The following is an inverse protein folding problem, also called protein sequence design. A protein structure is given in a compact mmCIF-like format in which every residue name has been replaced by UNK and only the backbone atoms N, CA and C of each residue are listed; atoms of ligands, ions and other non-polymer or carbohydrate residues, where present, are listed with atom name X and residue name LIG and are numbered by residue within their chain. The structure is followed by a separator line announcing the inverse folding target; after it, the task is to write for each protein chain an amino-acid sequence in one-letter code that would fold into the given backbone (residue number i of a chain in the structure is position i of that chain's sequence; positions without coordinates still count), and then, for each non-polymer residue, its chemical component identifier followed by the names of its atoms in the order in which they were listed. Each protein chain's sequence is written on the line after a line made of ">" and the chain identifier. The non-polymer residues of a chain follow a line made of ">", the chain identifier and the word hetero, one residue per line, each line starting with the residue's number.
data_IF_764161791918
#
_entry.id   IF_764161791918
#
_cell.length_a   1.000
_cell.length_b   1.000
_cell.length_c   1.000
_cell.angle_alpha   90.00
_cell.angle_beta   90.00
_cell.angle_gamma   90.00
#
_symmetry.space_group_name_H-M   'P 1'
#
loop_
_entity.id
_entity.type
_entity.pdbx_description
1 polymer ?
#
# COMPACT_ATOMS: atom_id res chain seq x y z
N UNK A 1 14.90 -8.30 12.22
CA UNK A 1 15.50 -8.93 11.28
C UNK A 1 15.92 -7.99 10.42
N UNK A 2 16.20 -8.24 9.58
CA UNK A 2 16.52 -7.14 7.77
C UNK A 2 16.35 -8.46 6.42
N UNK A 3 14.58 -7.88 5.73
CA UNK A 3 14.78 -8.12 4.51
C UNK A 3 15.70 -7.83 3.36
N UNK A 4 15.21 -9.02 2.46
CA UNK A 4 15.97 -8.70 1.12
C UNK A 4 15.44 -7.41 0.22
N UNK A 5 15.87 -6.39 -0.65
CA UNK A 5 15.32 -6.17 -1.66
C UNK A 5 14.15 -6.61 -2.29
N UNK A 6 14.44 -7.87 -2.83
CA UNK A 6 13.82 -8.77 -3.61
C UNK A 6 12.14 -9.58 -2.63
N UNK A 7 12.45 -9.38 -1.45
CA UNK A 7 10.65 -9.88 -0.73
C UNK A 7 10.34 -8.79 -0.75
N UNK A 8 11.23 -7.36 -0.38
CA UNK A 8 10.24 -6.02 0.03
C UNK A 8 9.72 -6.24 -1.54
N UNK A 9 10.07 -5.94 -2.65
CA UNK A 9 9.98 -6.29 -4.18
C UNK A 9 8.59 -6.60 -4.13
N UNK A 10 8.53 -8.02 -3.99
CA UNK A 10 7.42 -9.18 -3.81
C UNK A 10 6.21 -8.98 -3.43
N UNK A 11 6.31 -8.59 -2.12
CA UNK A 11 5.69 -7.57 -1.15
C UNK A 11 4.76 -6.50 -1.60
N UNK A 12 5.51 -5.04 -2.49
CA UNK A 12 5.07 -4.50 -2.82
C UNK A 12 4.23 -4.60 -3.85
N UNK A 13 4.65 -5.96 -4.59
CA UNK A 13 4.02 -6.07 -6.03
C UNK A 13 2.60 -6.70 -5.94
N UNK A 14 2.16 -6.98 -4.89
CA UNK A 14 1.44 -8.11 -4.48
C UNK A 14 0.30 -7.25 -3.70
N UNK A 15 0.98 -6.12 -2.93
CA UNK A 15 -0.40 -4.76 -2.49
C UNK A 15 -0.14 -3.82 -3.85
N UNK A 16 0.48 -3.84 -4.62
CA UNK A 16 0.03 -3.09 -5.76
C UNK A 16 -1.32 -3.69 -6.63
N UNK A 17 -0.87 -4.80 -6.98
CA UNK A 17 -2.07 -6.01 -7.77
C UNK A 17 -2.68 -6.17 -7.07
N UNK A 18 -3.33 -6.48 -5.91
CA UNK A 18 -4.53 -6.13 -4.70
C UNK A 18 -5.22 -4.99 -4.87
N UNK A 19 -4.42 -3.58 -4.61
CA UNK A 19 -4.71 -2.27 -4.79
C UNK A 19 -5.55 -2.13 -5.80
N UNK A 20 -4.94 -2.54 -7.27
CA UNK A 20 -5.32 -2.29 -9.03
C UNK A 20 -6.47 -3.11 -8.96
N UNK A 21 -6.86 -4.18 -8.42
CA UNK A 21 -7.74 -4.81 -8.15
C UNK A 21 -9.68 -4.74 -7.98
N UNK A 22 -9.04 -3.97 -6.47
CA UNK A 22 -10.36 -3.47 -5.47
C UNK A 22 -10.35 -1.96 -6.49
N UNK A 23 -9.79 -1.40 -7.31
CA UNK A 23 -10.11 -0.34 -7.86
C UNK A 23 -10.52 -0.61 -8.98
N UNK A 24 -10.46 -1.73 -9.86
CA UNK A 24 -10.98 -2.07 -10.94
C UNK A 24 -12.77 -2.14 -10.78
N UNK A 25 -13.04 -2.77 -9.12
CA UNK A 25 -14.18 -3.46 -8.45
C UNK A 25 -14.55 -1.96 -7.76
N UNK A 26 -14.13 -1.39 -7.81
CA UNK A 26 -14.94 -0.04 -7.10
C UNK A 26 -14.91 0.94 -7.48
N UNK A 27 -14.30 1.48 -8.81
CA UNK A 27 -14.36 2.93 -9.58
C UNK A 27 -15.20 2.67 -10.68
N UNK A 28 -15.62 3.58 -11.13
CA UNK A 28 -16.42 3.68 -12.39
C UNK A 28 -15.66 3.13 -13.52
N UNK A 29 -16.30 2.72 -14.73
CA UNK A 29 -15.54 1.32 -15.62
C UNK A 29 -14.40 2.31 -16.45
N UNK A 30 -14.84 3.75 -16.58
CA UNK A 30 -14.19 4.73 -16.92
C UNK A 30 -12.73 4.99 -16.51
N UNK A 31 -13.01 4.48 -15.10
CA UNK A 31 -11.66 5.39 -14.19
C UNK A 31 -10.58 4.30 -14.07
N UNK A 32 -10.61 3.09 -14.71
CA UNK A 32 -9.27 2.04 -14.71
C UNK A 32 -7.88 2.48 -14.88
N UNK A 33 -7.73 3.66 -15.38
CA UNK A 33 -6.09 4.72 -15.48
C UNK A 33 -6.22 4.83 -13.58
N UNK A 34 -6.90 5.13 -13.13
CA UNK A 34 -7.22 5.57 -11.80
C UNK A 34 -7.02 4.27 -10.62
N UNK A 35 -7.68 3.22 -11.36
CA UNK A 35 -7.16 2.14 -10.41
C UNK A 35 -5.37 1.35 -10.28
N UNK A 36 -5.08 1.35 -12.13
CA UNK A 36 -3.63 1.05 -11.62
C UNK A 36 -2.92 1.86 -10.94
N UNK A 37 -3.08 3.38 -11.56
CA UNK A 37 -2.17 4.46 -10.61
C UNK A 37 -2.33 4.07 -9.37
N UNK A 38 -3.34 3.88 -8.69
CA UNK A 38 -3.38 3.70 -6.83
C UNK A 38 -2.35 2.16 -6.71
N UNK A 39 -2.87 1.17 -7.54
CA UNK A 39 -2.04 -0.08 -7.24
C UNK A 39 -0.55 0.45 -7.67
N UNK A 40 0.16 1.15 -8.51
CA UNK A 40 1.47 1.51 -7.97
C UNK A 40 1.87 2.70 -7.41
N UNK A 41 0.92 3.44 -7.17
CA UNK A 41 1.51 4.10 -6.12
C UNK A 41 1.21 3.56 -4.80
N UNK A 42 0.36 2.81 -4.49
CA UNK A 42 0.48 1.98 -3.18
C UNK A 42 1.85 1.15 -3.38
N UNK A 43 2.11 0.35 -4.02
CA UNK A 43 3.60 -0.23 -4.29
C UNK A 43 4.73 0.47 -4.51
N UNK A 44 4.94 1.67 -4.56
CA UNK A 44 5.92 2.68 -4.79
C UNK A 44 5.84 2.84 -3.39
N UNK A 45 5.22 3.11 -2.86
CA UNK A 45 4.69 3.68 -1.26
C UNK A 45 5.57 2.67 -0.14
N UNK A 46 5.15 1.28 -0.47
CA UNK A 46 5.60 0.30 0.30
C UNK A 46 7.40 -0.07 0.29
N UNK A 47 7.94 -0.12 -1.03
CA UNK A 47 8.60 -0.53 -1.77
C UNK A 47 10.08 1.12 -0.78
N UNK A 48 9.29 1.94 -1.09
CA UNK A 48 9.86 3.47 -0.32
C UNK A 48 10.42 3.47 0.94
N UNK A 49 9.06 2.69 1.82
CA UNK A 49 8.76 2.47 3.07
C UNK A 49 9.53 1.66 4.15
N UNK A 50 9.15 0.08 3.13
CA UNK A 50 10.16 -0.68 3.40
C UNK A 50 11.61 -0.66 3.23
N UNK A 51 12.36 -0.24 2.29
CA UNK A 51 13.34 0.30 1.93
C UNK A 51 14.27 1.05 3.14
N UNK A 52 13.36 2.22 3.14
CA UNK A 52 13.87 3.48 4.07
C UNK A 52 14.10 2.67 5.88
N UNK A 53 12.87 1.99 6.02
CA UNK A 53 12.35 1.44 7.37
C UNK A 53 13.02 0.25 7.67
N UNK A 54 13.89 -0.61 6.70
CA UNK A 54 14.24 -1.62 7.19
C UNK A 54 15.96 -2.51 7.81
N UNK A 55 15.23 -2.18 9.05
CA UNK A 55 16.07 -2.22 10.17
C UNK A 55 15.67 -3.08 11.26
N UNK A 56 16.87 -3.81 11.98
CA UNK A 56 16.52 -5.17 13.08
C UNK A 56 15.50 -4.24 14.40
N UNK A 57 16.20 -3.27 14.52
CA UNK A 57 15.03 -2.45 16.10
C UNK A 57 13.62 -2.12 15.08
N UNK A 58 13.17 -1.97 13.92
CA UNK A 58 12.20 -1.68 13.62
C UNK A 58 11.11 -3.01 13.13
N UNK A 59 11.81 -3.69 12.83
CA UNK A 59 11.23 -5.57 12.21
C UNK A 59 11.28 -6.73 13.59
N UNK A 60 12.22 -6.59 14.50
CA UNK A 60 11.91 -7.13 15.67
C UNK A 60 11.47 -6.44 16.82
N UNK A 61 10.67 -5.71 16.83
CA UNK A 61 9.63 -5.05 17.94
C UNK A 61 8.99 -6.45 18.75
N UNK A 62 8.39 -5.58 20.27
CA UNK A 62 7.91 -5.96 21.14
C UNK A 62 6.59 -6.73 21.16
N UNK A 63 6.49 -6.95 19.84
CA UNK A 63 4.45 -7.20 19.53
C UNK A 63 5.29 -8.77 18.83
N UNK A 64 5.26 -10.26 19.04
CA UNK A 64 5.26 -11.53 18.58
C UNK A 64 4.16 -11.24 17.06
N UNK A 65 5.03 -11.19 15.68
CA UNK A 65 3.69 -11.42 14.70
C UNK A 65 3.74 -10.66 13.54
N UNK A 66 4.06 -9.05 14.73
CA UNK A 66 3.97 -7.81 13.71
C UNK A 66 5.05 -7.14 13.95
N UNK A 67 5.11 -6.34 13.29
CA UNK A 67 6.69 -5.12 13.35
C UNK A 67 5.70 -3.82 13.36
N UNK A 68 6.21 -2.47 13.81
CA UNK A 68 5.94 -1.51 13.91
C UNK A 68 6.05 -0.76 12.33
N UNK A 69 7.20 -1.31 11.60
CA UNK A 69 7.37 -1.30 10.18
C UNK A 69 5.68 -1.89 9.35
N UNK A 70 5.21 -2.59 9.55
CA UNK A 70 4.32 -3.69 9.28
C UNK A 70 2.84 -2.41 9.58
N UNK A 71 2.81 -2.02 10.76
CA UNK A 71 1.91 -0.97 11.52
C UNK A 71 1.94 -0.08 10.73
N UNK A 72 3.16 0.76 10.50
CA UNK A 72 3.85 2.12 9.78
C UNK A 72 3.21 1.90 8.07
N UNK A 73 3.92 0.82 7.19
CA UNK A 73 3.40 1.14 5.65
C UNK A 73 2.02 1.45 5.43
N UNK A 74 1.44 0.85 5.72
CA UNK A 74 -0.16 0.94 5.76
C UNK A 74 -0.24 2.95 5.64
N UNK A 75 0.10 3.68 6.39
CA UNK A 75 0.17 4.83 6.64
C UNK A 75 0.93 5.83 5.51
N UNK A 76 1.91 5.33 5.26
CA UNK A 76 2.85 5.93 3.68
C UNK A 76 2.04 5.79 2.60
N UNK A 77 1.09 4.59 2.25
CA UNK A 77 0.14 4.31 1.46
C UNK A 77 -1.00 5.00 1.38
N UNK A 78 -1.70 5.37 2.42
CA UNK A 78 -2.66 5.98 2.88
C UNK A 78 -2.51 7.69 2.53
N UNK A 79 -1.11 8.02 2.99
CA UNK A 79 -0.61 9.51 2.66
C UNK A 79 -0.46 9.88 1.07
N UNK A 80 0.38 8.48 0.35
CA UNK A 80 0.40 8.91 -0.82
C UNK A 80 -0.93 9.15 -1.88
N UNK A 81 -1.67 7.77 -1.64
CA UNK A 81 -3.35 8.18 -2.39
C UNK A 81 -4.26 9.15 -2.26
N UNK A 82 -3.75 9.72 -0.59
CA UNK A 82 -4.44 11.04 -0.58
C UNK A 82 -3.45 12.48 -1.28
N UNK A 83 -2.59 12.45 -1.64
CA UNK A 83 -1.85 13.40 -2.64
C UNK A 83 -2.47 13.23 -3.66
N UNK A 84 -2.37 12.35 -4.26
CA UNK A 84 -2.88 11.70 -5.40
C UNK A 84 -4.48 11.90 -5.93
N UNK A 85 -5.16 12.05 -4.88
CA UNK A 85 -6.63 12.30 -4.81
C UNK A 85 -6.47 14.10 -5.17
N UNK A 86 -5.36 14.25 -4.55
CA UNK A 86 -6.12 15.79 -4.25
C UNK A 86 -5.38 16.38 -5.40
N UNK A 87 -4.55 16.07 -6.25
CA UNK A 87 -3.61 16.31 -7.75
C UNK A 87 -4.71 16.13 -8.87
N UNK A 88 -5.35 15.29 -9.03
CA UNK A 88 -6.27 14.88 -9.95
C UNK A 88 -8.06 14.86 -9.56
N UNK A 89 -8.42 15.29 -11.10
CA UNK A 89 -9.87 15.62 -10.94
C UNK A 89 -10.35 13.46 -10.87
N UNK A 90 -10.98 12.97 -9.65
CA UNK A 90 -11.24 11.97 -9.86
C UNK A 90 -12.92 12.02 -10.06
N UNK A 91 -13.80 10.38 -10.98
CA UNK A 91 -14.12 10.73 -11.19
C UNK A 91 -15.64 10.39 -10.50
N UNK A 92 -14.99 9.54 -9.13
CA UNK A 92 -15.97 9.55 -8.06
C UNK A 92 -15.41 9.81 -6.90
N UNK A 93 -15.12 10.43 -6.17
CA UNK A 93 -14.05 10.55 -5.45
C UNK A 93 -14.43 10.16 -4.30
N UNK A 94 -16.21 9.39 -3.67
CA UNK A 94 -16.33 8.39 -2.26
C UNK A 94 -16.13 7.12 -2.50
N UNK A 95 -16.27 6.75 -3.95
CA UNK A 95 -15.57 5.22 -4.57
C UNK A 95 -13.62 5.16 -4.18
N UNK A 96 -13.41 6.35 -4.61
CA UNK A 96 -11.91 6.30 -4.51
C UNK A 96 -11.53 6.71 -2.69
N UNK A 97 -12.57 7.24 -2.08
CA UNK A 97 -12.01 7.17 -0.87
C UNK A 97 -12.54 5.75 0.16
N UNK A 98 -13.02 5.01 -0.34
CA UNK A 98 -13.33 3.53 -0.50
C UNK A 98 -12.03 2.84 -0.74
N UNK A 99 -11.51 2.71 -1.72
CA UNK A 99 -10.41 2.35 -2.44
C UNK A 99 -9.24 2.58 -1.55
N UNK A 100 -8.94 4.03 -1.00
CA UNK A 100 -8.04 4.14 -0.31
C UNK A 100 -7.92 3.86 1.31
N UNK A 101 -9.73 3.82 1.72
CA UNK A 101 -9.46 2.66 3.02
C UNK A 101 -9.20 1.35 2.96
N UNK A 102 -9.64 0.53 1.76
CA UNK A 102 -9.53 -0.55 1.49
C UNK A 102 -7.90 -0.63 1.39
N UNK A 103 -7.33 -0.14 0.57
CA UNK A 103 -5.36 -0.16 0.22
C UNK A 103 -4.95 -0.13 1.62
N UNK A 104 -5.21 0.96 2.94
CA UNK A 104 -4.58 0.09 4.02
C UNK A 104 -4.88 -0.79 4.39
N UNK A 105 -6.15 -1.59 4.06
CA UNK A 105 -6.51 -3.10 5.25
C UNK A 105 -5.56 -3.78 4.15
N UNK A 106 -5.65 -3.68 2.91
CA UNK A 106 -4.24 -4.36 2.07
C UNK A 106 -3.07 -5.01 2.50
N UNK A 107 -2.62 -3.17 2.58
CA UNK A 107 -1.33 -3.17 2.89
C UNK A 107 -0.74 -3.67 4.08
N UNK A 108 -1.86 -3.45 5.06
CA UNK A 108 -1.41 -3.72 6.40
C UNK A 108 -1.69 -5.79 6.28
N UNK A 109 -2.02 -6.18 6.12
CA UNK A 109 -2.77 -7.45 5.69
C UNK A 109 -1.32 -8.54 4.87
N UNK A 110 -1.21 -7.59 4.06
CA UNK A 110 0.49 -8.01 3.06
C UNK A 110 1.42 -8.08 3.45
N UNK A 111 1.81 -6.94 4.65
CA UNK A 111 2.87 -6.44 5.41
C UNK A 111 2.98 -7.84 6.28
N UNK A 112 1.94 -7.48 7.29
CA UNK A 112 1.71 -8.61 8.42
C UNK A 112 2.64 -10.04 7.96
N UNK A 113 1.38 -10.42 6.74
CA UNK A 113 1.92 -12.06 6.66
C UNK A 113 3.30 -12.21 5.81
N UNK A 114 3.85 -11.38 5.07
CA UNK A 114 4.83 -12.16 4.13
C UNK A 114 6.18 -11.24 4.80
N UNK A 115 6.16 -10.03 5.34
CA UNK A 115 7.65 -9.60 5.96
C UNK A 115 7.65 -9.97 7.43
#
# INVERSE_FOLDING_TARGET
>A
MIFSAMHILLTAAITGVLVAGVGVWRLPGAAWLDAIAAGVLAAVAVVGWRLCANMGALNDDGLPGFSANDLAAPIAVFVVLSVYADLRVLADPRRYGQLRALAVVITLAVNVITI
#
